data_IF_242730592858
#
_entry.id   IF_242730592858
#
_cell.length_a   1.000
_cell.length_b   1.000
_cell.length_c   1.000
_cell.angle_alpha   90.00
_cell.angle_beta   90.00
_cell.angle_gamma   90.00
#
_symmetry.space_group_name_H-M   'P 1'
#
loop_
_entity.id
_entity.type
_entity.pdbx_description
1 polymer ?
#
# COMPACT_ATOMS: atom_id res chain seq x y z
N UNK A 1 -1.46 -15.28 26.99
CA UNK A 1 -2.59 -13.97 26.18
C UNK A 1 -2.88 -14.87 24.69
N UNK A 2 -3.77 -15.27 24.30
CA UNK A 2 -4.18 -16.17 23.12
C UNK A 2 -4.29 -15.44 22.33
N UNK A 3 -3.04 -15.62 20.95
CA UNK A 3 -2.91 -15.31 19.94
C UNK A 3 -3.96 -15.65 19.24
N UNK A 4 -5.27 -14.57 19.13
CA UNK A 4 -6.37 -14.60 17.79
C UNK A 4 -5.70 -14.48 16.50
N UNK A 5 -6.05 -15.68 15.69
CA UNK A 5 -5.58 -15.69 14.30
C UNK A 5 -5.64 -14.64 13.71
N UNK A 6 -5.29 -14.35 12.84
CA UNK A 6 -5.54 -12.87 11.78
C UNK A 6 -6.93 -13.08 11.20
N UNK A 7 -7.29 -14.37 10.60
CA UNK A 7 -8.72 -14.73 10.33
C UNK A 7 -9.79 -14.74 10.96
N UNK A 8 -9.65 -14.91 12.61
CA UNK A 8 -10.81 -15.17 13.17
C UNK A 8 -11.10 -13.88 14.11
N UNK A 9 -10.73 -12.61 13.39
CA UNK A 9 -10.67 -11.13 13.83
C UNK A 9 -11.57 -10.97 12.94
N UNK A 10 -11.15 -11.19 11.73
CA UNK A 10 -11.36 -10.64 10.55
C UNK A 10 -13.03 -11.11 9.82
N UNK A 11 -13.33 -12.75 10.65
CA UNK A 11 -14.61 -13.64 10.62
C UNK A 11 -15.62 -12.96 11.55
N UNK A 12 -14.92 -12.08 12.84
CA UNK A 12 -15.41 -11.35 13.70
C UNK A 12 -16.18 -10.20 13.11
N UNK A 13 -15.77 -9.53 12.07
CA UNK A 13 -15.78 -8.56 11.86
C UNK A 13 -17.30 -8.68 10.98
N UNK A 14 -16.66 -9.70 9.60
CA UNK A 14 -18.17 -9.97 9.00
C UNK A 14 -19.51 -9.87 9.60
N UNK A 15 -20.02 -10.25 10.60
CA UNK A 15 -21.19 -10.30 11.30
C UNK A 15 -21.62 -8.81 12.18
N UNK A 16 -20.65 -8.10 12.06
CA UNK A 16 -21.30 -6.24 12.06
C UNK A 16 -21.57 -5.68 10.89
N UNK A 17 -22.70 -4.68 11.25
CA UNK A 17 -23.23 -3.68 10.29
C UNK A 17 -22.28 -3.43 9.53
N UNK A 18 -22.76 -2.92 8.02
CA UNK A 18 -21.43 -2.88 7.01
C UNK A 18 -20.58 -1.46 6.96
N UNK A 19 -21.68 -0.55 7.94
CA UNK A 19 -21.03 0.94 7.97
C UNK A 19 -19.72 0.75 9.06
N UNK A 20 -20.10 -0.14 10.12
CA UNK A 20 -18.79 -0.42 11.30
C UNK A 20 -17.64 -1.21 10.54
N UNK A 21 -18.30 -2.45 9.52
CA UNK A 21 -16.73 -3.16 8.69
C UNK A 21 -16.04 -2.96 8.23
N UNK A 22 -16.24 -1.50 7.54
CA UNK A 22 -15.06 -0.95 6.58
C UNK A 22 -14.23 -0.54 7.21
N UNK A 23 -14.09 0.35 8.36
CA UNK A 23 -13.57 0.83 8.97
C UNK A 23 -12.97 -0.28 10.41
N UNK A 24 -13.53 -1.09 10.62
CA UNK A 24 -13.01 -2.08 12.14
C UNK A 24 -12.18 -3.01 11.20
N UNK A 25 -12.54 -3.26 9.79
CA UNK A 25 -11.46 -3.92 9.22
C UNK A 25 -10.41 -3.11 8.59
N UNK A 26 -10.03 -2.33 8.55
CA UNK A 26 -9.23 -1.62 8.18
C UNK A 26 -8.01 -1.19 9.38
N UNK A 27 -8.51 -1.10 10.46
CA UNK A 27 -7.79 -1.09 11.77
C UNK A 27 -7.51 -2.12 12.12
N UNK A 28 -7.98 -3.43 11.90
CA UNK A 28 -7.66 -4.67 12.70
C UNK A 28 -6.81 -5.23 11.12
N UNK A 29 -6.79 -4.95 10.03
CA UNK A 29 -5.50 -5.16 9.06
C UNK A 29 -4.27 -4.76 9.24
N UNK A 30 -4.32 -3.03 9.85
CA UNK A 30 -3.37 -2.42 10.17
C UNK A 30 -2.61 -3.04 11.44
N UNK A 31 -3.24 -3.34 12.46
CA UNK A 31 -2.67 -4.39 13.62
C UNK A 31 -2.04 -5.27 13.02
N UNK A 32 -3.14 -6.45 12.16
CA UNK A 32 -2.30 -7.58 11.76
C UNK A 32 -0.82 -7.00 11.26
N UNK A 33 -0.89 -6.21 10.11
CA UNK A 33 0.47 -5.75 8.97
C UNK A 33 1.52 -5.47 9.96
N UNK A 34 1.64 -4.46 11.27
CA UNK A 34 2.57 -4.47 12.45
C UNK A 34 3.27 -5.44 12.35
N UNK A 35 2.52 -6.86 12.31
CA UNK A 35 3.85 -7.70 13.10
C UNK A 35 3.66 -9.00 11.90
N UNK A 36 3.06 -9.18 10.89
CA UNK A 36 2.73 -9.57 9.72
C UNK A 36 1.90 -9.40 8.60
N UNK A 37 2.89 -8.27 7.35
CA UNK A 37 2.56 -8.27 6.43
C UNK A 37 2.65 -8.71 5.41
N UNK A 38 2.77 -9.79 5.18
CA UNK A 38 2.72 -10.87 4.24
C UNK A 38 1.38 -11.25 4.82
N UNK A 39 0.61 -12.12 5.58
CA UNK A 39 -0.13 -12.46 6.07
C UNK A 39 -1.68 -11.52 5.78
N UNK A 40 -1.24 -9.81 6.31
CA UNK A 40 -2.04 -9.18 6.09
C UNK A 40 -2.43 -8.88 4.68
N UNK A 41 -1.40 -9.09 3.91
CA UNK A 41 -1.80 -8.99 2.06
C UNK A 41 -2.75 -10.16 1.60
N UNK A 42 -2.09 -11.57 2.17
CA UNK A 42 -3.28 -12.56 1.86
C UNK A 42 -4.53 -12.43 1.88
N UNK A 43 -4.66 -12.11 3.44
CA UNK A 43 -6.40 -11.64 3.79
C UNK A 43 -6.54 -10.13 2.56
N UNK A 44 -6.07 -9.27 2.53
CA UNK A 44 -6.23 -8.37 1.41
C UNK A 44 -6.50 -9.13 0.67
N UNK A 45 -6.31 -9.63 -0.17
CA UNK A 45 -6.49 -10.94 -1.39
C UNK A 45 -7.76 -11.56 -1.65
N UNK A 46 -8.09 -12.10 -0.50
CA UNK A 46 -9.18 -12.74 0.00
C UNK A 46 -10.96 -12.30 0.36
N UNK A 47 -10.62 -10.43 0.55
CA UNK A 47 -11.73 -9.81 0.68
C UNK A 47 -12.47 -9.26 -0.43
N UNK A 48 -13.59 -9.22 -0.95
CA UNK A 48 -14.42 -9.19 -2.11
C UNK A 48 -13.74 -7.83 -2.67
N UNK A 49 -13.93 -7.64 -3.87
CA UNK A 49 -13.81 -6.44 -4.73
C UNK A 49 -15.26 -5.32 -4.18
N UNK A 50 -13.90 -4.26 -3.74
CA UNK A 50 -14.56 -2.67 -3.77
C UNK A 50 -14.31 -2.16 -2.29
N UNK A 51 -14.63 -0.99 -2.03
CA UNK A 51 -14.41 0.08 -1.10
C UNK A 51 -13.43 -0.76 0.21
N UNK A 52 -13.86 -1.94 1.14
CA UNK A 52 -13.07 -2.62 1.82
C UNK A 52 -11.86 -3.06 1.59
N UNK A 53 -11.83 -3.76 0.20
CA UNK A 53 -10.53 -4.19 -0.32
C UNK A 53 -9.63 -3.18 -0.67
N UNK A 54 -10.32 -1.87 -1.56
CA UNK A 54 -9.49 -0.92 -1.40
C UNK A 54 -8.83 0.02 -0.34
N UNK A 55 -9.61 0.19 0.61
CA UNK A 55 -8.41 1.18 1.80
C UNK A 55 -8.04 0.41 2.44
N UNK A 56 -8.59 -1.07 2.49
CA UNK A 56 -7.69 -1.92 2.99
C UNK A 56 -6.16 -2.01 2.91
N UNK A 57 -5.82 -2.63 1.24
CA UNK A 57 -4.79 -2.45 0.42
C UNK A 57 -4.10 -1.14 0.99
N UNK A 58 -4.30 0.36 0.69
CA UNK A 58 -3.93 1.38 0.88
C UNK A 58 -3.44 1.39 2.09
N UNK A 59 -3.94 0.78 3.84
CA UNK A 59 -3.94 0.82 4.67
C UNK A 59 -2.56 0.09 5.00
N UNK A 60 -2.76 -1.09 4.34
CA UNK A 60 -1.50 -1.86 4.28
C UNK A 60 -0.36 -1.58 3.53
N UNK A 61 -0.39 -1.15 2.40
CA UNK A 61 0.96 -0.70 2.28
C UNK A 61 1.46 0.49 3.32
N UNK A 62 1.04 1.64 3.77
CA UNK A 62 1.12 2.08 4.65
C UNK A 62 1.90 2.01 5.57
N UNK A 63 1.59 1.02 6.22
CA UNK A 63 2.10 0.27 7.26
C UNK A 63 3.57 -0.69 6.98
N UNK A 64 3.08 -1.56 5.76
CA UNK A 64 4.05 -2.63 4.68
C UNK A 64 5.10 -1.21 4.39
N UNK A 65 5.44 -0.53 4.26
CA UNK A 65 6.40 0.43 3.36
C UNK A 65 7.38 0.85 4.34
N UNK A 66 7.01 0.97 5.75
CA UNK A 66 7.79 1.24 6.65
C UNK A 66 8.64 0.35 7.13
N UNK A 67 8.20 -0.97 6.91
CA UNK A 67 8.91 -2.28 7.71
C UNK A 67 10.05 -2.70 5.89
N UNK A 68 9.21 -3.12 5.33
CA UNK A 68 10.11 -3.36 3.98
C UNK A 68 9.28 -2.77 2.39
N UNK A 69 10.25 -1.72 2.05
CA UNK A 69 9.60 -0.96 0.92
C UNK A 69 9.77 -1.84 -0.38
N UNK A 70 10.54 -2.66 -0.17
CA UNK A 70 10.33 -2.94 -1.55
C UNK A 70 9.60 -4.53 -1.69
N UNK A 71 9.55 -4.99 -0.94
CA UNK A 71 8.80 -6.04 -0.85
C UNK A 71 7.04 -5.63 -0.99
N UNK A 72 7.10 -4.51 -0.15
CA UNK A 72 5.42 -3.39 -0.30
C UNK A 72 5.63 -3.09 -1.94
N UNK A 73 6.63 -2.68 -2.55
CA UNK A 73 6.37 -2.49 -4.13
C UNK A 73 5.85 -3.59 -4.68
N UNK A 74 7.15 -4.93 -4.59
CA UNK A 74 6.65 -5.75 -5.20
C UNK A 74 5.29 -6.67 -5.62
N UNK A 75 4.76 -6.62 -4.26
CA UNK A 75 3.45 -6.82 -3.98
C UNK A 75 2.26 -6.23 -4.61
N UNK A 76 2.82 -4.67 -4.96
CA UNK A 76 1.52 -3.59 -5.33
C UNK A 76 2.07 -3.61 -6.71
N UNK A 77 3.16 -4.36 -7.42
CA UNK A 77 3.10 -4.67 -8.63
C UNK A 77 2.40 -5.99 -9.17
N UNK A 78 2.56 -6.88 -8.25
CA UNK A 78 2.66 -8.56 -8.79
C UNK A 78 1.32 -9.12 -8.53
N UNK A 79 0.68 -8.31 -7.21
CA UNK A 79 -0.54 -9.21 -7.00
C UNK A 79 -1.68 -9.24 -7.27
N UNK A 80 -2.27 -10.30 -8.09
CA UNK A 80 -3.50 -10.46 -8.88
C UNK A 80 -4.68 -10.14 -8.25
N UNK A 81 -5.11 -10.23 -7.10
CA UNK A 81 -6.25 -9.91 -6.50
C UNK A 81 -6.19 -8.25 -6.49
N UNK A 82 -5.12 -7.51 -6.30
CA UNK A 82 -5.13 -5.74 -6.59
C UNK A 82 -4.91 -5.07 -7.78
N UNK A 83 -4.71 -5.81 -8.76
CA UNK A 83 -4.27 -5.47 -10.19
C UNK A 83 -4.83 -4.80 -10.71
N UNK A 84 -6.08 -3.95 -10.47
CA UNK A 84 -7.65 -3.16 -10.24
C UNK A 84 -7.35 -2.05 -9.56
N UNK A 85 -6.51 -1.98 -8.87
CA UNK A 85 -6.13 -0.85 -7.20
C UNK A 85 -4.75 -0.84 -7.58
N UNK A 86 -3.70 -1.05 -9.11
CA UNK A 86 -2.22 -1.21 -8.67
C UNK A 86 -1.92 0.50 -9.04
N UNK A 87 -2.69 0.85 -9.99
CA UNK A 87 -2.27 2.49 -10.27
C UNK A 87 -2.67 3.19 -8.62
N UNK A 88 -4.11 3.22 -8.24
CA UNK A 88 -3.61 3.92 -7.00
C UNK A 88 -3.00 3.71 -5.74
N UNK A 89 -2.18 2.49 -5.91
CA UNK A 89 -1.89 1.81 -4.52
C UNK A 89 -0.06 2.22 -4.65
N UNK A 90 0.22 2.54 -6.21
CA UNK A 90 1.68 2.82 -6.50
C UNK A 90 2.11 4.18 -6.11
N UNK A 91 0.80 5.03 -6.84
CA UNK A 91 0.83 6.68 -6.80
C UNK A 91 1.08 6.97 -5.51
N UNK A 92 -0.02 6.31 -3.91
CA UNK A 92 0.00 6.54 -2.88
C UNK A 92 1.87 5.65 -2.17
N UNK A 93 2.08 4.82 -2.88
CA UNK A 93 3.62 4.11 -2.74
C UNK A 93 4.31 5.28 -2.88
N UNK A 94 4.73 5.55 -3.87
CA UNK A 94 5.68 6.45 -4.82
C UNK A 94 5.54 8.19 -3.96
N UNK A 95 4.15 8.46 -3.67
CA UNK A 95 4.53 9.87 -2.88
C UNK A 95 4.96 9.69 -2.00
N UNK A 96 4.72 8.46 -0.58
CA UNK A 96 5.35 8.29 0.41
C UNK A 96 7.17 7.81 0.51
N UNK A 97 7.44 7.11 -0.52
CA UNK A 97 8.77 6.83 -0.84
C UNK A 97 9.37 8.33 -1.20
N UNK A 98 8.88 9.33 -1.95
CA UNK A 98 9.67 10.17 -2.48
C UNK A 98 9.92 10.85 -1.42
N UNK A 99 9.50 10.98 -0.20
CA UNK A 99 10.19 11.95 0.70
C UNK A 99 10.77 11.41 1.74
N UNK A 100 11.11 9.99 1.60
CA UNK A 100 12.08 9.53 2.13
C UNK A 100 13.22 8.31 1.71
N UNK A 101 12.80 7.83 0.59
CA UNK A 101 13.95 7.20 -0.10
C UNK A 101 13.17 7.47 -1.57
N UNK A 102 13.96 8.63 -1.92
CA UNK A 102 14.22 9.14 -3.05
C UNK A 102 14.46 8.55 -4.57
N UNK A 103 15.80 7.79 -4.42
CA UNK A 103 16.09 7.06 -5.27
C UNK A 103 15.48 6.02 -5.73
N UNK A 104 15.10 4.57 -4.62
CA UNK A 104 13.91 4.23 -4.75
C UNK A 104 12.89 4.71 -5.56
N UNK A 105 12.76 5.90 -4.75
CA UNK A 105 10.98 6.31 -5.49
C UNK A 105 11.03 6.26 -7.07
N UNK A 106 12.54 7.08 -7.45
CA UNK A 106 12.62 7.13 -8.97
C UNK A 106 12.72 6.08 -9.34
N UNK A 107 13.81 5.22 -9.41
CA UNK A 107 13.58 3.13 -9.50
C UNK A 107 12.46 2.68 -9.93
N UNK A 108 12.06 3.00 -8.91
CA UNK A 108 10.62 2.11 -8.76
C UNK A 108 9.77 3.24 -10.28
N UNK A 109 9.43 4.30 -10.20
CA UNK A 109 8.47 5.16 -11.43
C UNK A 109 9.43 4.56 -12.55
N UNK A 110 10.72 5.19 -12.93
CA UNK A 110 11.38 4.51 -14.59
C UNK A 110 11.19 2.84 -14.75
N UNK A 111 10.78 2.08 -13.94
CA UNK A 111 10.61 0.83 -14.20
C UNK A 111 9.12 0.42 -14.50
N UNK A 112 8.34 1.44 -14.53
CA UNK A 112 6.88 1.57 -14.72
C UNK A 112 6.44 2.26 -15.93
N UNK A 113 5.47 1.37 -16.63
CA UNK A 113 4.96 2.19 -17.63
C UNK A 113 3.82 2.96 -17.35
N UNK A 114 4.33 4.41 -17.24
CA UNK A 114 3.02 5.31 -16.90
C UNK A 114 2.18 5.58 -17.81
N UNK A 115 1.17 5.53 -18.09
CA UNK A 115 0.14 5.84 -18.92
C UNK A 115 0.02 7.33 -18.92
N UNK A 116 -0.32 8.32 -20.51
CA UNK A 116 -0.45 10.03 -20.69
C UNK A 116 -1.33 10.21 -19.85
N UNK A 117 -2.27 9.64 -18.91
CA UNK A 117 -3.27 10.29 -18.01
C UNK A 117 -2.13 10.20 -16.62
N UNK A 118 -1.07 9.84 -16.55
CA UNK A 118 -0.59 9.12 -15.62
C UNK A 118 1.49 10.25 -14.93
N UNK A 119 1.21 11.04 -16.32
CA UNK A 119 2.46 11.95 -16.69
C UNK A 119 2.65 13.01 -15.39
N UNK A 120 1.36 13.35 -14.85
CA UNK A 120 1.41 14.36 -13.32
C UNK A 120 1.88 13.93 -12.47
N UNK A 121 1.83 12.04 -11.77
CA UNK A 121 2.81 12.05 -10.88
C UNK A 121 3.78 11.95 -11.34
N UNK A 122 4.31 11.28 -11.99
CA UNK A 122 5.20 11.45 -12.71
C UNK A 122 6.83 12.57 -12.05
N UNK A 123 5.99 13.52 -13.34
CA UNK A 123 6.46 15.05 -12.92
C UNK A 123 6.52 15.47 -11.31
N UNK A 124 5.61 15.00 -10.81
CA UNK A 124 5.23 15.21 -8.77
C UNK A 124 7.08 14.45 -8.38
N UNK A 125 6.80 12.97 -8.47
CA UNK A 125 7.94 12.20 -8.17
C UNK A 125 9.34 12.77 -8.53
N UNK A 126 9.66 12.85 -10.19
CA UNK A 126 10.52 13.45 -10.43
C UNK A 126 10.79 14.99 -9.36
N UNK A 127 10.32 15.98 -9.89
CA UNK A 127 10.16 17.05 -8.95
C UNK A 127 10.87 17.26 -7.60
N UNK A 128 9.83 16.26 -7.09
CA UNK A 128 10.30 15.67 -5.39
C UNK A 128 11.66 15.45 -5.13
N UNK A 129 11.94 14.49 -6.11
CA UNK A 129 13.47 14.25 -6.30
C UNK A 129 14.15 15.26 -6.69
N UNK A 130 14.21 15.80 -7.82
CA UNK A 130 15.21 16.94 -8.46
C UNK A 130 15.64 17.94 -7.13
N UNK A 131 14.95 18.25 -6.58
CA UNK A 131 14.73 19.32 -5.31
C UNK A 131 15.64 18.49 -4.49
N UNK A 132 15.38 17.49 -4.25
CA UNK A 132 16.31 16.61 -2.62
C UNK A 132 17.44 15.90 -3.63
N UNK A 133 17.82 16.15 -4.48
CA UNK A 133 19.55 16.05 -5.01
C UNK A 133 20.09 17.10 -5.10
N UNK A 134 19.42 18.51 -5.20
CA UNK A 134 19.82 19.59 -5.21
C UNK A 134 20.33 20.15 -3.86
N UNK A 135 19.74 19.95 -2.49
CA UNK A 135 19.98 20.01 -1.33
C UNK A 135 20.93 18.77 -1.05
N UNK A 136 21.42 17.96 -1.51
CA UNK A 136 22.57 17.13 -0.99
C UNK A 136 23.83 17.80 -2.13
N UNK A 137 23.95 18.32 -2.82
CA UNK A 137 24.74 18.49 -4.10
C UNK A 137 25.68 20.13 -3.63
N UNK A 138 24.98 21.05 -2.43
CA UNK A 138 25.70 21.93 -1.82
C UNK A 138 26.30 21.81 -0.20
#
# INVERSE_FOLDING_TARGET
>A
MGRQKPREVLEAIDALPEHVHVQTTRVALSRIAENYPKKAAALVAEMETGATRKYSASSLVGVWLSQDQKATIDWTLNEPAIQGLRHFLLENTLYRIAHVNTRLAMDTALEQPFTEGEMGLEGEVVGVVAVSDLDTAI
#
